data_IF_143989390151
#
_entry.id   IF_143989390151
#
_cell.length_a   1.000
_cell.length_b   1.000
_cell.length_c   1.000
_cell.angle_alpha   90.00
_cell.angle_beta   90.00
_cell.angle_gamma   90.00
#
_symmetry.space_group_name_H-M   'P 1'
#
loop_
_entity.id
_entity.type
_entity.pdbx_description
1 polymer ?
#
# COMPACT_ATOMS: atom_id res chain seq x y z
N UNK A 1 5.37 5.38 -18.14
CA UNK A 1 6.75 4.57 -17.76
C UNK A 1 6.95 3.49 -19.39
N UNK A 2 6.33 2.73 -19.36
CA UNK A 2 6.41 1.29 -20.20
C UNK A 2 6.33 2.26 -21.90
N UNK A 3 5.74 2.43 -21.77
CA UNK A 3 5.30 3.33 -23.56
C UNK A 3 6.76 4.65 -23.44
N UNK A 4 6.86 5.12 -22.48
CA UNK A 4 8.13 6.30 -23.08
C UNK A 4 9.32 5.32 -22.85
N UNK A 5 9.58 4.40 -22.35
CA UNK A 5 10.43 3.45 -22.23
C UNK A 5 10.92 2.94 -23.37
N UNK A 6 9.46 2.35 -23.86
CA UNK A 6 9.68 1.31 -25.14
C UNK A 6 9.86 2.27 -26.28
N UNK A 7 9.40 3.94 -26.66
CA UNK A 7 9.53 4.52 -27.58
C UNK A 7 10.86 5.49 -27.38
N UNK A 8 11.96 5.35 -25.87
CA UNK A 8 12.60 5.93 -25.87
C UNK A 8 14.10 4.93 -26.79
N UNK A 9 13.73 3.62 -26.23
CA UNK A 9 14.28 2.58 -26.41
C UNK A 9 13.97 2.15 -28.37
N UNK A 10 13.80 3.09 -29.13
CA UNK A 10 13.41 2.72 -30.58
C UNK A 10 11.90 2.16 -31.05
N UNK A 11 10.82 1.83 -30.09
CA UNK A 11 9.52 1.36 -31.20
C UNK A 11 9.10 2.31 -31.14
N UNK A 12 9.05 2.68 -32.64
CA UNK A 12 8.46 3.91 -33.54
C UNK A 12 6.28 3.84 -33.17
N UNK A 13 5.89 3.49 -32.92
CA UNK A 13 4.47 3.61 -33.26
C UNK A 13 4.09 2.53 -31.00
N UNK A 14 4.41 3.63 -30.57
CA UNK A 14 3.37 3.31 -29.10
C UNK A 14 2.17 3.75 -29.29
N UNK A 15 1.37 3.69 -28.15
CA UNK A 15 -0.14 3.89 -28.87
C UNK A 15 -0.64 3.79 -27.06
N UNK A 16 -0.93 4.79 -26.20
CA UNK A 16 -1.33 4.16 -25.17
C UNK A 16 -3.42 4.56 -24.82
N UNK A 17 -3.77 3.46 -24.61
CA UNK A 17 -4.92 3.68 -24.46
C UNK A 17 -5.98 3.89 -23.06
N UNK A 18 -6.56 4.60 -23.22
CA UNK A 18 -7.40 5.04 -21.60
C UNK A 18 -8.72 5.11 -21.52
N UNK A 19 -9.33 4.41 -20.88
CA UNK A 19 -10.73 3.91 -20.79
C UNK A 19 -11.63 5.09 -19.88
N UNK A 20 -10.91 6.15 -19.20
CA UNK A 20 -11.51 7.59 -18.86
C UNK A 20 -11.47 8.36 -19.72
N UNK A 21 -11.95 9.44 -19.73
CA UNK A 21 -12.04 11.23 -20.29
C UNK A 21 -10.18 11.28 -19.93
N UNK A 22 -10.47 11.22 -18.14
CA UNK A 22 -9.12 11.76 -17.79
C UNK A 22 -7.30 10.54 -17.20
N UNK A 23 -6.33 10.58 -18.22
CA UNK A 23 -5.49 9.87 -17.39
C UNK A 23 -4.93 9.89 -16.14
N UNK A 24 -4.06 8.73 -15.55
CA UNK A 24 -3.27 9.20 -14.16
C UNK A 24 -4.33 9.54 -13.30
N UNK A 25 -5.68 9.01 -13.21
CA UNK A 25 -6.41 9.41 -12.28
C UNK A 25 -5.98 9.03 -10.80
N UNK A 26 -5.13 7.92 -10.34
CA UNK A 26 -4.41 7.32 -9.03
C UNK A 26 -3.76 8.11 -8.34
N UNK A 27 -3.04 8.97 -9.94
CA UNK A 27 -1.58 9.75 -9.41
C UNK A 27 -2.38 11.03 -8.51
N UNK A 28 -3.44 11.14 -9.42
CA UNK A 28 -3.97 12.11 -8.97
C UNK A 28 -4.59 12.59 -7.43
N UNK A 29 -5.13 10.99 -7.01
CA UNK A 29 -5.68 11.18 -6.21
C UNK A 29 -4.63 10.83 -5.11
N UNK A 30 -3.85 9.94 -5.08
CA UNK A 30 -3.21 9.05 -3.81
C UNK A 30 -1.61 10.52 -3.12
N UNK A 31 -1.89 9.93 -2.24
CA UNK A 31 -0.90 10.99 -1.10
C UNK A 31 -1.78 12.36 -0.21
N UNK A 32 -3.07 12.01 -1.04
CA UNK A 32 -3.96 13.38 -0.63
C UNK A 32 -4.11 14.36 -1.56
N UNK A 33 -3.57 13.71 -2.61
CA UNK A 33 -3.16 14.71 -4.07
C UNK A 33 -1.98 15.52 -4.04
N UNK A 34 -1.10 14.58 -3.12
CA UNK A 34 0.35 15.29 -3.68
C UNK A 34 1.04 14.52 -4.38
N UNK A 35 0.62 13.31 -4.57
CA UNK A 35 1.72 12.22 -4.95
C UNK A 35 2.40 11.38 -4.48
N UNK A 36 2.87 10.49 -3.35
CA UNK A 36 3.60 9.19 -2.99
C UNK A 36 4.36 9.17 -4.08
N UNK A 37 5.51 9.38 -4.68
CA UNK A 37 5.68 8.64 -5.70
C UNK A 37 6.76 7.37 -5.84
N UNK A 38 7.70 7.61 -4.63
CA UNK A 38 8.48 6.03 -3.76
C UNK A 38 8.85 6.88 -2.77
N UNK A 39 9.84 5.86 -2.01
CA UNK A 39 10.06 5.91 -0.66
C UNK A 39 11.53 6.10 -1.03
N UNK A 40 12.45 6.40 -0.09
CA UNK A 40 13.68 6.16 0.21
C UNK A 40 14.16 4.74 0.95
N UNK A 41 13.86 4.05 0.17
CA UNK A 41 14.49 2.45 0.36
C UNK A 41 15.32 1.85 -0.88
N UNK A 42 16.91 2.03 -0.34
CA UNK A 42 18.04 2.24 -1.54
C UNK A 42 18.00 0.73 -1.20
N UNK A 43 18.22 -0.41 -0.67
CA UNK A 43 18.22 -1.87 -0.74
C UNK A 43 17.24 -2.48 -1.34
N UNK A 44 17.18 -3.13 -2.63
CA UNK A 44 16.25 -4.06 -3.20
C UNK A 44 15.93 -5.19 -2.55
N UNK A 45 16.47 -5.43 -1.66
CA UNK A 45 16.50 -6.75 -0.41
C UNK A 45 15.40 -5.93 0.19
N UNK A 46 15.45 -5.06 0.98
CA UNK A 46 14.95 -4.08 2.24
C UNK A 46 13.16 -3.45 1.45
N UNK A 47 13.64 -3.25 0.28
CA UNK A 47 12.51 -3.14 -0.60
C UNK A 47 11.18 -3.37 -0.66
N UNK A 48 11.75 -5.13 -1.38
CA UNK A 48 10.95 -6.37 -1.36
C UNK A 48 10.21 -6.68 -0.01
N UNK A 49 10.75 -6.33 1.13
CA UNK A 49 10.10 -6.42 2.23
C UNK A 49 8.50 -5.59 2.67
N UNK A 50 8.10 -4.54 2.09
CA UNK A 50 7.64 -3.95 2.16
C UNK A 50 5.99 -4.26 1.32
N UNK A 51 6.36 -5.68 0.62
CA UNK A 51 4.93 -5.98 -0.75
C UNK A 51 4.76 -7.54 0.22
N UNK A 52 3.53 -7.19 0.83
CA UNK A 52 2.77 -8.79 1.57
C UNK A 52 2.61 -9.73 0.64
N UNK A 53 2.43 -9.50 -0.58
CA UNK A 53 2.31 -10.49 -1.90
C UNK A 53 3.61 -9.64 -3.04
N UNK A 54 4.03 -10.41 -3.45
CA UNK A 54 5.13 -10.60 -4.01
C UNK A 54 6.82 -10.22 -3.68
N UNK A 55 6.89 -10.27 -2.22
CA UNK A 55 8.35 -9.98 -1.63
C UNK A 55 9.41 -10.22 -2.30
N UNK A 56 9.21 -11.91 -2.33
CA UNK A 56 10.22 -12.58 -2.92
C UNK A 56 10.49 -12.18 -4.14
N UNK A 57 9.10 -12.61 -5.10
CA UNK A 57 9.76 -12.41 -6.84
C UNK A 57 9.97 -10.96 -7.04
N UNK A 58 9.38 -10.03 -6.43
CA UNK A 58 10.43 -8.76 -7.32
C UNK A 58 11.60 -8.20 -6.74
N UNK A 59 12.28 -9.33 -6.00
CA UNK A 59 13.59 -8.91 -5.88
C UNK A 59 14.16 -8.42 -7.01
N UNK A 60 14.05 -9.46 -8.02
CA UNK A 60 14.91 -9.14 -9.00
C UNK A 60 14.30 -8.07 -10.17
N UNK A 61 13.06 -8.11 -10.42
CA UNK A 61 12.71 -6.44 -10.57
C UNK A 61 13.20 -5.35 -9.99
N UNK A 62 13.48 -4.85 -8.73
CA UNK A 62 14.32 -4.41 -7.98
C UNK A 62 15.61 -3.99 -7.86
N UNK A 63 16.30 -5.58 -8.30
CA UNK A 63 17.74 -4.99 -8.23
C UNK A 63 18.30 -4.47 -9.93
N UNK A 64 17.00 -3.72 -11.01
CA UNK A 64 16.97 -3.51 -11.94
C UNK A 64 17.27 -2.18 -12.55
N UNK A 65 15.78 -1.75 -11.24
CA UNK A 65 14.99 -0.64 -11.45
C UNK A 65 14.32 -0.61 -10.06
N UNK A 66 15.22 0.15 -8.87
CA UNK A 66 14.76 0.63 -7.55
C UNK A 66 14.09 1.65 -7.00
N UNK A 67 14.13 2.28 -6.20
CA UNK A 67 13.55 3.98 -5.47
C UNK A 67 14.52 4.97 -6.30
N UNK A 68 15.85 4.55 -6.18
CA UNK A 68 16.99 5.72 -6.83
C UNK A 68 16.67 5.87 -8.24
N UNK A 69 16.80 4.19 -9.26
CA UNK A 69 16.57 4.75 -10.45
C UNK A 69 15.38 5.35 -11.25
N UNK A 70 14.28 5.12 -10.08
CA UNK A 70 12.99 6.05 -10.56
C UNK A 70 13.25 7.39 -10.09
N UNK A 71 13.64 8.05 -9.16
CA UNK A 71 13.88 9.04 -8.58
C UNK A 71 14.99 9.57 -9.63
N UNK A 72 15.92 9.13 -10.21
CA UNK A 72 16.91 9.66 -11.24
C UNK A 72 16.35 9.69 -12.54
N UNK A 73 15.08 8.81 -13.01
CA UNK A 73 14.36 8.88 -13.88
C UNK A 73 13.23 10.40 -14.00
N UNK A 74 12.76 10.29 -12.58
CA UNK A 74 11.75 11.39 -12.86
C UNK A 74 12.63 12.94 -12.63
N UNK A 75 14.06 12.84 -12.49
CA UNK A 75 14.51 14.02 -12.15
C UNK A 75 15.39 14.39 -13.86
N UNK A 76 15.68 13.93 -14.19
CA UNK A 76 15.82 13.10 -15.97
C UNK A 76 14.86 14.04 -16.51
N UNK A 77 13.32 13.97 -16.43
CA UNK A 77 12.05 14.07 -17.11
C UNK A 77 11.97 15.24 -16.68
N UNK A 78 12.60 16.07 -15.73
CA UNK A 78 12.58 17.35 -15.24
C UNK A 78 11.62 17.56 -14.24
N UNK A 79 11.29 16.80 -13.30
CA UNK A 79 10.63 17.10 -11.83
C UNK A 79 11.66 16.21 -10.91
N UNK A 80 12.13 17.31 -10.28
CA UNK A 80 12.59 16.77 -8.24
C UNK A 80 11.86 16.57 -7.41
N UNK A 81 12.05 15.38 -7.04
CA UNK A 81 11.73 14.79 -5.99
C UNK A 81 12.42 15.21 -4.47
N UNK A 82 11.56 15.20 -3.47
CA UNK A 82 12.37 15.20 -2.22
C UNK A 82 11.78 14.79 -1.09
N UNK A 83 12.78 14.21 -0.30
CA UNK A 83 12.42 13.05 0.60
C UNK A 83 11.87 13.84 1.98
N UNK A 84 10.91 13.11 2.67
CA UNK A 84 10.22 13.47 3.64
C UNK A 84 11.28 12.84 5.00
N UNK A 85 10.73 13.29 6.42
CA UNK A 85 11.28 12.37 7.42
C UNK A 85 10.80 11.28 7.95
N UNK A 86 10.06 10.61 7.19
CA UNK A 86 9.37 9.24 6.92
C UNK A 86 10.06 8.14 6.24
N UNK A 87 10.66 8.61 4.62
CA UNK A 87 11.64 8.47 3.58
C UNK A 87 10.54 8.23 2.60
N UNK A 88 9.50 9.15 2.52
CA UNK A 88 8.20 9.30 1.69
C UNK A 88 8.88 10.18 0.47
N UNK A 89 8.39 10.09 -0.82
CA UNK A 89 9.38 10.93 -2.16
C UNK A 89 8.06 11.54 -2.66
N UNK A 90 8.12 12.90 -2.22
CA UNK A 90 6.89 13.63 -2.86
C UNK A 90 7.84 14.60 -3.94
N UNK A 91 6.91 14.90 -4.93
CA UNK A 91 7.33 15.94 -5.87
C UNK A 91 7.54 17.61 -4.84
N UNK A 92 8.72 18.17 -4.95
CA UNK A 92 9.13 19.37 -4.73
C UNK A 92 8.00 20.89 -5.04
N UNK A 93 7.23 20.31 -5.71
CA UNK A 93 5.88 21.34 -5.97
C UNK A 93 4.80 20.49 -5.06
N UNK A 94 4.92 19.79 -4.05
CA UNK A 94 4.05 18.98 -3.07
C UNK A 94 2.30 19.14 -4.02
N UNK A 95 2.40 18.81 -5.16
CA UNK A 95 1.33 18.26 -5.60
C UNK A 95 1.48 16.83 -6.87
N UNK A 96 0.41 16.33 -7.18
CA UNK A 96 0.33 15.49 -8.17
C UNK A 96 0.43 15.72 -9.00
N UNK A 97 -0.56 16.71 -9.62
CA UNK A 97 -0.67 17.51 -11.08
C UNK A 97 1.13 17.47 -11.37
N UNK A 98 2.45 17.76 -10.63
CA UNK A 98 3.81 17.82 -11.15
C UNK A 98 4.12 16.48 -11.75
N UNK A 99 3.52 15.64 -10.86
CA UNK A 99 4.12 14.08 -11.44
C UNK A 99 3.16 13.56 -12.97
N UNK A 100 1.80 13.96 -13.00
CA UNK A 100 0.94 13.44 -14.26
C UNK A 100 1.69 15.04 -15.40
N UNK A 101 2.09 15.89 -15.12
CA UNK A 101 2.70 17.09 -16.05
C UNK A 101 4.08 16.42 -16.69
N UNK A 102 4.92 15.72 -15.88
CA UNK A 102 6.17 15.28 -15.99
C UNK A 102 5.68 14.34 -17.12
N UNK A 103 4.86 13.11 -16.69
CA UNK A 103 5.08 11.79 -17.30
C UNK A 103 4.27 12.39 -18.78
N UNK A 104 2.85 13.06 -18.64
CA UNK A 104 2.81 13.61 -20.05
C UNK A 104 3.51 14.08 -21.22
N UNK A 105 4.42 15.10 -20.45
CA UNK A 105 5.93 15.57 -21.28
C UNK A 105 6.42 14.71 -21.80
N UNK A 106 6.66 13.52 -21.07
CA UNK A 106 7.82 12.59 -21.56
C UNK A 106 7.12 11.96 -22.47
N UNK A 107 6.23 11.84 -22.59
CA UNK A 107 5.11 10.65 -23.61
C UNK A 107 5.21 11.40 -24.76
N UNK A 108 4.77 12.72 -24.67
CA UNK A 108 4.91 13.71 -25.79
C UNK A 108 6.20 13.81 -26.04
N UNK A 109 7.20 13.98 -25.89
CA UNK A 109 8.47 14.08 -26.44
C UNK A 109 8.91 12.91 -26.84
N UNK A 110 8.52 11.85 -26.45
CA UNK A 110 9.05 10.32 -27.05
C UNK A 110 8.05 9.89 -27.97
N UNK A 111 6.86 10.33 -27.92
CA UNK A 111 6.29 10.41 -29.56
C UNK A 111 4.86 9.29 -29.39
N UNK A 112 5.21 9.21 -27.90
CA UNK A 112 4.11 8.13 -27.56
C UNK A 112 2.86 8.77 -27.71
N UNK A 113 1.30 8.07 -28.15
CA UNK A 113 -0.06 8.44 -28.82
C UNK A 113 -0.53 8.41 -27.47
N UNK A 114 -1.35 9.32 -26.98
CA UNK A 114 -2.98 8.88 -25.90
C UNK A 114 -3.83 8.71 -26.64
N UNK A 115 -4.47 8.02 -26.32
CA UNK A 115 -5.93 8.13 -26.97
C UNK A 115 -6.81 8.02 -25.45
N UNK A 116 -7.96 8.55 -25.10
CA UNK A 116 -8.49 8.86 -23.78
C UNK A 116 -9.78 8.10 -24.75
N UNK A 117 -11.08 7.80 -23.66
CA UNK A 117 -12.54 7.60 -23.87
C UNK A 117 -12.34 5.75 -24.66
N UNK A 118 -11.37 5.31 -24.36
CA UNK A 118 -11.35 4.25 -25.23
C UNK A 118 -10.93 2.76 -24.43
N UNK A 119 -12.19 2.81 -24.21
CA UNK A 119 -12.56 1.06 -23.24
C UNK A 119 -12.27 0.27 -24.20
N UNK A 120 -11.13 -0.74 -23.92
CA UNK A 120 -11.00 -2.13 -24.52
C UNK A 120 -11.57 -3.14 -24.01
N UNK A 121 -12.45 -3.74 -24.23
CA UNK A 121 -13.19 -4.60 -24.10
C UNK A 121 -12.87 -6.51 -24.25
N UNK A 122 -12.61 -6.42 -25.38
CA UNK A 122 -12.00 -7.40 -25.48
C UNK A 122 -9.88 -7.63 -26.55
N UNK A 123 -9.83 -8.42 -26.11
CA UNK A 123 -8.63 -8.82 -27.08
C UNK A 123 -8.34 -10.16 -27.52
N UNK A 124 -8.22 -10.30 -28.93
CA UNK A 124 -7.86 -11.62 -29.72
C UNK A 124 -6.34 -11.53 -29.99
N UNK A 125 -5.91 -12.72 -29.85
CA UNK A 125 -4.81 -12.80 -30.38
C UNK A 125 -4.60 -13.74 -31.84
N UNK A 126 -3.86 -12.95 -32.76
CA UNK A 126 -4.74 -13.77 -34.34
C UNK A 126 -3.80 -14.68 -34.62
N UNK A 127 -3.69 -15.13 -35.76
CA UNK A 127 -2.59 -16.65 -35.57
C UNK A 127 -0.97 -16.89 -36.19
N UNK A 128 -1.01 -14.95 -36.80
CA UNK A 128 0.48 -14.41 -37.00
C UNK A 128 1.04 -13.76 -35.70
N UNK A 129 0.64 -14.47 -34.68
CA UNK A 129 1.12 -13.30 -33.29
C UNK A 129 0.62 -12.19 -32.84
N UNK A 130 -0.61 -11.20 -33.76
CA UNK A 130 -0.93 -9.99 -33.56
C UNK A 130 -1.76 -10.23 -32.62
N UNK A 131 -2.28 -8.85 -31.64
CA UNK A 131 -3.25 -8.34 -30.97
C UNK A 131 -3.60 -8.05 -31.69
N UNK A 132 -5.46 -8.01 -31.63
CA UNK A 132 -6.97 -7.32 -31.93
C UNK A 132 -7.11 -7.02 -30.80
N UNK A 133 -7.58 -5.59 -30.95
CA UNK A 133 -8.13 -4.98 -29.29
C UNK A 133 -9.22 -4.07 -30.19
N UNK A 134 -10.58 -4.98 -29.32
CA UNK A 134 -11.76 -4.44 -29.85
C UNK A 134 -12.40 -3.36 -28.43
N UNK A 135 -13.35 -2.95 -29.02
CA UNK A 135 -13.97 -1.58 -27.42
C UNK A 135 -15.01 -0.94 -27.94
N UNK A 136 -15.86 -0.64 -27.31
CA UNK A 136 -16.83 0.23 -27.38
C UNK A 136 -16.84 1.61 -28.36
N UNK A 137 -17.16 1.97 -29.48
CA UNK A 137 -16.64 3.31 -29.88
C UNK A 137 -14.76 3.31 -30.15
N UNK A 138 -14.29 1.98 -30.66
CA UNK A 138 -13.15 1.37 -30.98
C UNK A 138 -13.22 1.23 -32.15
N UNK A 139 -12.40 1.82 -33.74
CA UNK A 139 -12.39 0.53 -34.44
C UNK A 139 -10.99 -0.53 -34.11
N UNK A 140 -11.40 -1.65 -34.69
CA UNK A 140 -10.13 -2.67 -34.50
C UNK A 140 -8.42 -2.02 -34.52
N UNK A 141 -7.67 -2.22 -33.30
CA UNK A 141 -6.65 -2.14 -33.31
C UNK A 141 -5.75 -2.71 -33.64
N UNK A 142 -4.48 -3.24 -34.32
CA UNK A 142 -3.56 -4.52 -34.42
C UNK A 142 -2.46 -4.06 -33.87
N UNK A 143 -1.34 -4.34 -33.06
CA UNK A 143 -0.22 -4.51 -32.20
C UNK A 143 0.19 -6.20 -32.18
N UNK A 144 1.64 -5.45 -32.60
CA UNK A 144 2.33 -6.58 -32.30
C UNK A 144 2.97 -7.10 -30.69
N UNK A 145 2.96 -5.94 -29.89
CA UNK A 145 2.80 -6.64 -28.76
C UNK A 145 1.66 -5.79 -27.93
N UNK A 146 1.15 -6.29 -26.84
CA UNK A 146 0.43 -5.94 -26.06
C UNK A 146 0.66 -5.37 -24.50
N UNK A 147 0.77 -4.43 -23.92
CA UNK A 147 0.47 -4.20 -22.46
C UNK A 147 -0.60 -3.53 -21.76
N UNK A 148 -0.75 -4.98 -20.77
CA UNK A 148 -2.01 -4.68 -19.98
C UNK A 148 -1.16 -3.77 -18.38
N UNK A 149 -1.88 -2.74 -18.23
CA UNK A 149 -1.30 -1.81 -17.08
C UNK A 149 -2.76 -1.38 -16.31
N UNK A 150 -3.62 -2.08 -16.66
CA UNK A 150 -5.05 -1.56 -15.80
C UNK A 150 -5.16 -1.30 -14.41
N UNK A 151 -4.24 -1.13 -13.96
CA UNK A 151 -4.26 -1.42 -12.37
C UNK A 151 -5.15 -2.25 -11.99
N UNK A 152 -5.86 -2.13 -10.83
CA UNK A 152 -6.86 -3.40 -9.97
C UNK A 152 -8.25 -2.91 -10.75
N UNK A 153 -8.66 -2.25 -11.65
CA UNK A 153 -9.80 -2.45 -12.49
C UNK A 153 -10.22 -3.79 -13.06
N UNK A 154 -11.28 -4.15 -12.60
CA UNK A 154 -11.82 -5.32 -13.46
C UNK A 154 -11.51 -5.99 -14.31
N UNK A 155 -11.76 -4.82 -15.39
CA UNK A 155 -11.34 -5.30 -16.98
C UNK A 155 -10.10 -5.47 -17.21
N UNK A 156 -8.60 -5.00 -16.75
CA UNK A 156 -7.97 -5.84 -16.89
C UNK A 156 -7.80 -7.49 -16.85
N UNK A 157 -8.53 -7.59 -15.37
CA UNK A 157 -8.33 -9.12 -14.92
C UNK A 157 -9.31 -9.72 -16.22
N UNK A 158 -9.81 -9.36 -16.43
CA UNK A 158 -11.05 -9.87 -17.13
C UNK A 158 -10.59 -10.52 -18.74
N UNK A 159 -9.44 -9.82 -19.07
CA UNK A 159 -8.85 -9.67 -20.39
C UNK A 159 -7.95 -10.04 -20.31
N UNK A 160 -6.90 -10.27 -19.21
CA UNK A 160 -5.55 -11.32 -18.77
C UNK A 160 -6.35 -12.70 -18.48
N UNK A 161 -7.31 -13.34 -17.83
CA UNK A 161 -8.23 -14.41 -17.64
C UNK A 161 -8.81 -14.49 -19.30
N UNK A 162 -9.48 -13.93 -20.18
CA UNK A 162 -9.54 -14.10 -21.53
C UNK A 162 -8.14 -14.78 -22.10
N UNK A 163 -7.09 -14.05 -21.79
CA UNK A 163 -5.82 -14.54 -22.50
C UNK A 163 -4.95 -15.81 -22.17
N UNK A 164 -5.98 -16.44 -20.87
CA UNK A 164 -5.75 -17.92 -20.25
C UNK A 164 -4.75 -17.48 -19.29
N UNK A 165 -4.80 -16.36 -18.47
CA UNK A 165 -4.28 -16.39 -17.18
C UNK A 165 -4.87 -16.37 -15.82
N UNK A 166 -4.54 -17.41 -14.93
CA UNK A 166 -5.27 -17.79 -13.62
C UNK A 166 -5.04 -16.21 -12.83
N UNK A 167 -6.30 -16.02 -12.50
CA UNK A 167 -6.06 -14.65 -11.55
C UNK A 167 -6.44 -14.98 -10.25
N UNK A 168 -5.63 -14.43 -9.31
CA UNK A 168 -6.15 -14.74 -7.92
C UNK A 168 -7.26 -13.77 -7.52
N UNK A 169 -8.16 -14.23 -6.65
CA UNK A 169 -9.67 -13.44 -6.23
C UNK A 169 -8.79 -12.25 -5.81
N UNK A 170 -9.27 -11.01 -6.09
CA UNK A 170 -9.18 -9.43 -5.07
C UNK A 170 -9.79 -9.83 -4.23
N UNK A 171 -8.77 -9.39 -3.01
CA UNK A 171 -9.13 -8.90 -1.84
C UNK A 171 -9.10 -7.32 -1.03
N UNK A 172 -10.22 -6.94 -0.11
CA UNK A 172 -8.90 -5.36 0.08
C UNK A 172 -7.59 -5.35 0.71
N UNK A 173 -6.85 -4.78 0.33
CA UNK A 173 -5.84 -4.22 1.17
C UNK A 173 -5.53 -3.07 1.59
N UNK A 174 -4.84 -2.82 3.13
CA UNK A 174 -4.21 -1.39 3.67
C UNK A 174 -5.89 -0.82 3.75
N UNK A 175 -6.72 -1.69 4.76
CA UNK A 175 -7.95 -0.64 5.19
C UNK A 175 -7.70 -0.57 6.96
N UNK A 176 -8.66 0.20 7.56
CA UNK A 176 -8.83 0.76 8.48
C UNK A 176 -9.53 -0.74 9.18
N UNK A 177 -9.69 -0.72 10.75
CA UNK A 177 -10.18 -1.79 11.03
C UNK A 177 -11.18 -1.43 12.02
N UNK A 178 -12.80 -2.09 12.24
CA UNK A 178 -13.75 -0.96 12.92
C UNK A 178 -13.97 -2.30 13.92
N UNK A 179 -13.55 -2.00 15.16
CA UNK A 179 -13.35 -2.27 16.51
C UNK A 179 -14.63 -2.18 17.33
N UNK A 180 -14.86 -3.18 18.26
CA UNK A 180 -15.97 -3.11 19.45
C UNK A 180 -15.04 -2.51 20.55
N UNK A 181 -15.02 -1.48 20.60
CA UNK A 181 -13.77 -0.61 21.49
C UNK A 181 -14.91 0.39 21.96
N UNK A 182 -16.07 0.90 22.56
CA UNK A 182 -16.79 1.86 23.25
C UNK A 182 -15.97 3.31 23.27
N UNK A 183 -15.17 2.93 24.38
CA UNK A 183 -14.11 3.50 25.08
C UNK A 183 -13.29 4.27 24.35
N UNK A 184 -12.60 3.44 23.05
CA UNK A 184 -11.79 4.36 22.35
C UNK A 184 -12.34 4.84 21.18
N UNK A 185 -13.64 4.62 21.12
CA UNK A 185 -14.10 5.92 20.26
C UNK A 185 -14.35 6.83 20.33
N UNK A 186 -14.59 6.96 22.14
CA UNK A 186 -14.72 8.44 22.33
C UNK A 186 -13.15 9.28 22.19
N UNK A 187 -12.33 8.15 22.37
CA UNK A 187 -10.81 8.88 21.59
C UNK A 187 -10.14 9.33 20.60
N UNK A 188 -11.59 9.04 19.76
CA UNK A 188 -11.30 9.20 18.07
C UNK A 188 -10.54 11.02 18.06
N UNK A 189 -10.21 10.58 16.80
CA UNK A 189 -9.12 12.04 16.56
C UNK A 189 -7.92 11.69 16.83
N UNK A 190 -7.37 10.82 17.91
CA UNK A 190 -6.09 10.89 18.39
C UNK A 190 -5.13 10.28 17.67
N UNK A 191 -3.60 10.31 17.19
CA UNK A 191 -2.99 9.75 16.55
C UNK A 191 -1.64 9.44 18.17
N UNK A 192 -1.55 8.11 17.67
CA UNK A 192 -0.36 7.62 18.95
C UNK A 192 0.33 6.71 17.89
N UNK A 193 1.91 6.91 18.37
CA UNK A 193 3.51 6.42 17.88
C UNK A 193 3.26 5.36 19.02
N UNK A 194 4.04 4.61 18.11
CA UNK A 194 4.68 3.26 18.83
C UNK A 194 3.72 2.09 19.55
N UNK A 195 2.41 2.40 18.98
CA UNK A 195 1.77 1.38 19.22
C UNK A 195 1.84 0.05 18.69
N UNK A 196 1.63 -1.30 19.30
CA UNK A 196 2.07 -2.62 19.21
C UNK A 196 0.71 -3.20 19.40
N UNK A 197 0.40 -3.69 17.67
CA UNK A 197 -0.50 -4.71 16.89
C UNK A 197 -0.16 -6.32 16.95
N UNK A 198 -0.60 -6.90 17.52
CA UNK A 198 -0.81 -7.99 17.22
C UNK A 198 -1.93 -8.80 16.99
N UNK A 199 -2.27 -9.43 15.82
CA UNK A 199 -3.39 -10.40 15.59
C UNK A 199 -3.49 -11.72 14.59
N UNK A 200 -3.92 -12.81 16.00
CA UNK A 200 -3.95 -13.59 15.54
C UNK A 200 -5.38 -14.31 15.11
N UNK A 201 -4.66 -15.29 13.76
CA UNK A 201 -6.25 -16.16 13.06
C UNK A 201 -6.02 -16.95 12.87
N UNK A 202 -6.39 -18.08 13.55
CA UNK A 202 -6.25 -19.74 13.25
C UNK A 202 -4.48 -19.84 13.57
N UNK A 203 -3.62 -20.57 13.14
CA UNK A 203 -2.21 -20.17 13.13
C UNK A 203 -1.39 -19.32 12.61
N UNK A 204 -1.73 -18.45 12.21
CA UNK A 204 -1.35 -17.03 11.23
C UNK A 204 -1.39 -16.34 12.59
N UNK A 205 0.07 -15.40 12.19
CA UNK A 205 0.04 -14.20 13.51
C UNK A 205 0.66 -13.07 12.97
N UNK A 206 -0.09 -12.06 12.61
CA UNK A 206 0.27 -10.89 12.47
C UNK A 206 0.75 -9.71 13.44
N UNK A 207 2.12 -9.10 13.16
CA UNK A 207 2.63 -8.00 13.96
C UNK A 207 3.07 -6.76 13.27
N UNK A 208 2.56 -5.85 13.76
CA UNK A 208 2.65 -4.21 13.56
C UNK A 208 3.20 -2.94 14.98
N UNK A 209 4.28 -2.61 14.42
CA UNK A 209 4.10 -1.59 15.52
C UNK A 209 4.38 -0.06 14.94
N UNK A 210 4.13 0.84 15.51
CA UNK A 210 4.03 2.59 15.00
C UNK A 210 2.91 2.91 15.30
N UNK A 211 2.69 3.98 14.43
CA UNK A 211 1.76 5.25 14.77
C UNK A 211 0.01 4.19 14.02
N UNK A 212 -0.78 5.02 15.23
CA UNK A 212 -2.30 4.65 15.10
C UNK A 212 -2.87 5.48 15.15
N UNK A 213 -3.90 5.97 14.66
CA UNK A 213 -5.47 6.68 14.56
C UNK A 213 -6.48 6.35 15.09
N UNK A 214 -6.66 6.72 16.27
CA UNK A 214 -7.90 6.38 17.08
C UNK A 214 -9.42 6.84 15.80
N UNK A 215 -9.74 5.90 15.71
CA UNK A 215 -11.17 6.86 14.59
C UNK A 215 -12.94 6.40 15.47
N UNK A 216 -14.04 6.79 15.22
CA UNK A 216 -15.09 6.81 15.90
C UNK A 216 -15.66 4.86 15.75
N UNK A 217 -14.50 4.55 14.84
CA UNK A 217 -15.70 2.83 14.86
C UNK A 217 -14.53 1.90 14.92
N UNK A 218 -13.05 2.39 15.10
CA UNK A 218 -11.81 1.81 15.81
C UNK A 218 -10.76 1.99 15.48
N UNK A 219 -9.62 1.55 14.51
CA UNK A 219 -8.17 2.16 13.87
C UNK A 219 -8.12 2.20 12.54
N UNK A 220 -7.28 3.14 12.45
CA UNK A 220 -6.54 3.55 11.18
C UNK A 220 -5.36 3.81 11.40
N UNK A 221 -4.69 4.58 10.64
CA UNK A 221 -3.08 4.69 10.63
C UNK A 221 -1.85 3.71 10.07
N UNK A 222 -0.49 4.13 9.96
CA UNK A 222 0.14 3.56 9.50
C UNK A 222 0.70 2.19 9.77
N UNK A 223 0.36 2.05 11.09
CA UNK A 223 0.40 0.84 11.59
C UNK A 223 -0.62 -0.49 11.29
N UNK A 224 -1.69 0.06 11.60
CA UNK A 224 -3.13 -0.54 11.29
C UNK A 224 -3.28 -1.25 9.56
N UNK A 225 -3.05 0.28 8.95
CA UNK A 225 -2.63 -0.22 7.77
C UNK A 225 -2.25 -1.18 6.91
N UNK A 226 -0.57 -1.52 7.33
CA UNK A 226 0.51 -2.64 7.22
C UNK A 226 -0.10 -3.88 7.75
N UNK A 227 -0.92 -4.06 8.87
CA UNK A 227 -1.76 -4.88 9.79
C UNK A 227 -2.63 -5.23 8.65
N UNK A 228 -3.31 -4.50 8.56
CA UNK A 228 -4.31 -5.10 7.51
C UNK A 228 -3.69 -5.63 5.96
N UNK A 229 -3.01 -5.05 5.26
CA UNK A 229 -2.23 -5.07 4.21
C UNK A 229 -1.67 -7.09 4.46
N UNK A 230 -0.84 -7.32 5.68
CA UNK A 230 -0.07 -8.31 5.37
C UNK A 230 -1.25 -9.62 5.57
N UNK A 231 -2.13 -9.61 7.05
CA UNK A 231 -3.30 -10.14 7.03
C UNK A 231 -4.46 -9.97 6.06
N UNK A 232 -4.58 -9.43 4.56
CA UNK A 232 -5.63 -8.86 4.02
C UNK A 232 -6.77 -10.27 3.64
N UNK A 233 -6.18 -11.58 3.31
CA UNK A 233 -6.37 -12.47 2.80
C UNK A 233 -7.29 -13.51 4.05
N UNK A 234 -6.43 -13.68 5.17
CA UNK A 234 -6.80 -14.36 6.43
C UNK A 234 -7.75 -13.37 6.71
N UNK A 235 -8.01 -12.37 7.56
CA UNK A 235 -8.73 -10.86 7.65
C UNK A 235 -10.44 -11.55 6.26
N UNK A 236 -9.73 -11.45 4.94
CA UNK A 236 -11.40 -12.18 4.40
C UNK A 236 -11.94 -13.24 4.66
N UNK A 237 -10.82 -14.16 4.95
CA UNK A 237 -11.70 -15.84 4.89
C UNK A 237 -12.31 -15.51 6.17
N UNK A 238 -12.14 -14.90 7.36
CA UNK A 238 -12.67 -14.66 8.68
C UNK A 238 -13.84 -13.66 8.35
N UNK A 239 -14.10 -13.44 7.04
CA UNK A 239 -15.25 -12.57 6.85
C UNK A 239 -14.92 -11.06 8.24
N UNK A 240 -13.38 -10.99 7.70
CA UNK A 240 -13.09 -9.48 8.81
C UNK A 240 -13.28 -9.31 10.36
N UNK A 241 -13.72 -10.49 11.14
CA UNK A 241 -13.60 -11.04 12.37
C UNK A 241 -12.32 -11.55 12.96
N UNK A 242 -12.44 -11.61 14.34
CA UNK A 242 -10.82 -11.35 14.53
C UNK A 242 -10.64 -10.72 16.16
N UNK A 243 -9.94 -11.11 16.96
CA UNK A 243 -9.33 -10.53 18.65
C UNK A 243 -8.22 -9.38 17.91
N UNK A 244 -7.53 -8.53 18.30
CA UNK A 244 -6.66 -7.05 17.83
C UNK A 244 -6.14 -7.41 19.44
N UNK A 245 -4.96 -7.95 19.51
CA UNK A 245 -4.57 -7.11 20.85
C UNK A 245 -3.13 -6.08 20.79
N UNK A 246 -3.62 -4.80 21.37
CA UNK A 246 -3.10 -3.84 21.39
C UNK A 246 -1.94 -3.38 22.68
N UNK A 247 -1.00 -2.74 21.91
CA UNK A 247 0.14 -2.62 23.62
C UNK A 247 0.33 -1.18 23.10
N UNK A 248 -0.16 -0.01 24.01
CA UNK A 248 0.14 0.77 24.18
C UNK A 248 1.51 1.31 24.84
N UNK A 249 2.35 0.38 25.57
CA UNK A 249 3.07 1.00 26.18
C UNK A 249 4.50 1.36 25.52
N UNK A 250 4.87 1.53 24.57
CA UNK A 250 5.47 1.89 23.60
C UNK A 250 6.61 0.37 23.44
N UNK A 251 6.35 -0.72 24.16
CA UNK A 251 7.17 -1.63 23.54
C UNK A 251 7.57 -1.56 25.64
N UNK A 252 7.63 -0.99 26.19
CA UNK A 252 7.46 -1.28 28.28
C UNK A 252 7.50 -2.33 28.49
N UNK A 253 6.16 -2.99 28.41
CA UNK A 253 5.65 -4.11 28.80
C UNK A 253 5.17 -4.10 29.93
N UNK A 254 4.57 -5.21 30.61
CA UNK A 254 4.00 -5.63 31.85
C UNK A 254 5.34 -5.05 32.90
N UNK A 255 6.87 -5.84 32.70
CA UNK A 255 7.19 -5.53 34.09
C UNK A 255 7.50 -4.06 33.80
N UNK A 256 7.88 -3.46 32.49
CA UNK A 256 7.99 -2.04 32.76
C UNK A 256 7.61 -0.65 33.08
N UNK A 257 5.97 -1.02 32.65
CA UNK A 257 4.85 -0.84 33.69
C UNK A 257 4.40 -0.45 34.91
N UNK A 258 4.48 -2.04 35.29
CA UNK A 258 4.84 -2.47 36.83
C UNK A 258 6.05 -1.57 37.86
N UNK A 259 6.94 -1.27 36.92
CA UNK A 259 7.97 -0.50 37.40
C UNK A 259 7.71 0.99 38.29
N UNK A 260 7.09 1.30 36.50
CA UNK A 260 6.61 2.53 36.60
C UNK A 260 5.80 3.41 36.97
N UNK A 261 4.98 2.41 37.43
CA UNK A 261 4.06 2.92 38.40
C UNK A 261 3.62 2.76 39.83
N UNK A 262 4.78 2.03 40.15
CA UNK A 262 5.84 1.79 41.54
C UNK A 262 6.19 3.28 41.87
N UNK A 263 6.98 3.57 40.24
CA UNK A 263 7.86 4.89 40.98
C UNK A 263 7.13 6.37 40.88
N UNK A 264 5.90 5.89 40.41
CA UNK A 264 5.29 7.20 39.92
C UNK A 264 4.63 7.30 41.66
N UNK A 265 4.10 6.35 41.88
CA UNK A 265 3.17 5.73 43.25
C UNK A 265 4.20 6.68 44.54
N UNK A 266 5.67 6.49 44.66
CA UNK A 266 6.70 7.39 45.33
C UNK A 266 6.57 8.64 44.78
N UNK A 267 6.56 9.34 43.80
CA UNK A 267 6.89 10.66 43.19
C UNK A 267 6.11 11.12 43.75
N UNK A 268 4.43 10.64 42.82
CA UNK A 268 3.72 11.85 42.53
C UNK A 268 2.35 11.62 43.70
N UNK A 269 2.88 10.72 44.60
CA UNK A 269 2.12 9.70 45.51
C UNK A 269 0.62 11.46 46.06
N UNK A 270 0.57 12.28 46.13
CA UNK A 270 -0.14 13.14 46.34
C UNK A 270 -1.16 13.90 45.49
N UNK A 271 -0.60 14.11 44.03
CA UNK A 271 -1.20 13.96 42.93
C UNK A 271 -2.38 13.19 42.55
N UNK A 272 -3.19 13.66 41.95
CA UNK A 272 -4.31 12.84 41.32
C UNK A 272 -4.31 11.79 40.32
N UNK A 273 -4.39 10.74 39.73
CA UNK A 273 -4.16 10.05 38.56
C UNK A 273 -4.45 10.71 36.88
N UNK A 274 -5.52 12.00 37.31
CA UNK A 274 -5.61 12.27 36.06
C UNK A 274 -4.85 13.88 35.79
N UNK A 275 -4.02 14.35 36.98
CA UNK A 275 -3.51 15.47 36.54
C UNK A 275 -1.40 14.89 36.78
N UNK A 276 -1.44 13.67 37.19
CA UNK A 276 -0.22 13.36 36.39
C UNK A 276 0.17 12.00 36.14
N UNK A 277 0.11 11.64 35.05
CA UNK A 277 0.09 11.19 34.13
C UNK A 277 1.44 10.37 33.38
N UNK A 278 1.83 8.98 33.87
CA UNK A 278 2.71 8.50 33.79
C UNK A 278 3.67 8.31 32.46
N UNK A 279 3.25 8.40 31.31
CA UNK A 279 3.33 8.39 29.95
C UNK A 279 3.15 9.76 29.25
N UNK A 280 4.49 10.31 28.61
CA UNK A 280 3.98 11.31 28.11
C UNK A 280 3.69 11.22 26.35
N UNK A 281 4.13 10.43 25.61
CA UNK A 281 3.12 9.76 24.68
C UNK A 281 1.57 9.28 24.80
N UNK A 282 0.82 9.12 26.02
CA UNK A 282 -0.56 9.19 25.74
C UNK A 282 -1.19 10.27 26.05
N UNK A 283 -1.53 10.72 25.26
CA UNK A 283 -2.52 12.00 25.07
C UNK A 283 -3.83 11.57 26.70
N UNK A 284 -4.01 12.53 27.23
CA UNK A 284 -4.52 13.13 28.23
C UNK A 284 -6.00 12.19 28.36
N UNK A 285 -6.85 12.61 27.44
CA UNK A 285 -7.96 12.39 27.22
C UNK A 285 -8.20 10.48 27.06
N UNK A 286 -7.10 10.11 26.56
CA UNK A 286 -7.12 8.53 26.22
C UNK A 286 -6.64 7.70 27.55
N UNK A 287 -5.54 8.43 28.53
CA UNK A 287 -5.29 8.21 29.54
C UNK A 287 -6.43 7.78 30.54
N UNK A 288 -7.07 8.88 30.94
CA UNK A 288 -8.51 9.08 31.76
C UNK A 288 -9.25 8.15 30.88
N UNK A 289 -9.71 7.60 29.49
CA UNK A 289 -10.50 6.60 28.77
C UNK A 289 -9.48 5.19 30.07
N UNK A 290 -8.49 4.73 29.35
CA UNK A 290 -7.96 3.79 31.09
C UNK A 290 -8.41 3.86 32.11
N UNK A 291 -8.18 4.86 32.84
CA UNK A 291 -8.47 5.06 34.30
C UNK A 291 -10.01 4.41 34.36
N UNK A 292 -11.26 4.91 33.41
CA UNK A 292 -12.54 4.58 33.34
C UNK A 292 -12.81 3.23 33.20
N UNK A 293 -11.31 2.46 32.29
CA UNK A 293 -11.60 1.05 31.84
C UNK A 293 -11.30 0.12 33.20
N UNK A 294 -10.16 0.86 33.60
CA UNK A 294 -9.85 0.07 35.13
C UNK A 294 -11.24 0.04 36.07
N UNK A 295 -12.07 0.86 36.23
CA UNK A 295 -12.97 1.12 37.00
C UNK A 295 -11.91 2.17 37.98
N UNK A 296 -11.24 3.58 38.00
CA UNK A 296 -10.69 4.04 38.99
C UNK A 296 -10.80 5.24 38.39
N UNK A 297 -11.50 6.11 39.71
CA UNK A 297 -11.86 7.50 39.34
C UNK A 297 -10.38 8.41 39.29
N UNK A 298 -10.47 9.17 38.17
CA UNK A 298 -9.45 9.92 37.74
C UNK A 298 -8.75 11.12 38.91
N UNK A 299 -9.73 11.29 39.85
CA UNK A 299 -9.32 12.25 40.75
C UNK A 299 -8.43 11.47 42.33
N UNK A 300 -8.76 10.08 42.24
CA UNK A 300 -8.04 9.58 42.90
C UNK A 300 -6.42 9.81 42.85
N UNK A 301 -5.67 9.46 44.05
CA UNK A 301 -3.95 10.52 44.59
C UNK A 301 -3.80 9.12 44.26
N UNK A 302 -2.19 9.37 43.45
CA UNK A 302 -1.42 7.79 43.24
C UNK A 302 -1.27 6.77 44.31
N UNK A 303 -1.49 7.21 45.75
CA UNK A 303 -0.68 6.71 46.74
C UNK A 303 -1.96 5.54 47.09
N UNK A 304 -3.39 6.11 46.49
CA UNK A 304 -4.44 5.30 47.21
C UNK A 304 -5.35 4.16 45.81
N UNK A 305 -4.23 4.40 44.59
CA UNK A 305 -4.22 3.45 43.54
C UNK A 305 -4.52 1.87 43.75
N UNK A 306 -5.46 1.11 43.98
CA UNK A 306 -5.47 0.10 44.43
C UNK A 306 -4.74 -0.87 43.84
N UNK A 307 -3.78 -1.90 44.23
CA UNK A 307 -3.23 -3.01 43.84
C UNK A 307 -3.87 -3.79 42.70
N UNK A 308 -5.40 -4.25 42.86
CA UNK A 308 -6.10 -4.85 41.94
C UNK A 308 -6.33 -3.52 40.13
N UNK A 309 -6.26 -2.56 40.69
CA UNK A 309 -6.68 -1.43 39.43
C UNK A 309 -5.25 -1.31 39.07
N UNK A 310 -4.60 -1.02 39.75
CA UNK A 310 -3.09 -1.18 39.31
C UNK A 310 -2.64 -2.24 38.01
N UNK A 311 -3.35 -3.63 38.32
CA UNK A 311 -2.65 -4.76 37.38
C UNK A 311 -3.79 -4.53 36.38
N UNK A 312 -4.71 -4.30 36.73
CA UNK A 312 -5.76 -3.92 35.51
C UNK A 312 -5.36 -2.81 34.34
N UNK A 313 -4.84 -1.54 34.62
CA UNK A 313 -4.16 -0.68 34.00
C UNK A 313 -3.18 -1.14 33.20
N UNK A 314 -2.24 -2.11 33.86
CA UNK A 314 -0.93 -2.32 33.06
C UNK A 314 -1.20 -3.48 32.27
N UNK A 315 -2.68 -4.56 32.62
CA UNK A 315 -3.17 -4.99 31.15
C UNK A 315 -3.59 -4.49 30.17
N UNK A 316 -4.47 -3.59 30.62
CA UNK A 316 -5.00 -2.77 29.59
C UNK A 316 -4.39 -1.94 28.63
N UNK A 317 -2.84 -1.53 29.47
CA UNK A 317 -1.53 -0.44 28.38
C UNK A 317 -1.06 -1.85 27.86
N UNK A 318 -0.85 -3.13 28.34
CA UNK A 318 0.43 -3.88 27.75
C UNK A 318 -0.90 -4.91 26.32
N UNK A 319 -1.88 -5.20 26.92
CA UNK A 319 -2.19 -6.23 26.42
C UNK A 319 -3.71 -6.26 26.34
N UNK A 320 -4.50 -5.09 25.86
CA UNK A 320 -5.81 -4.63 25.57
C UNK A 320 -6.36 -5.54 24.58
N UNK A 321 -7.24 -6.63 24.47
CA UNK A 321 -7.94 -7.22 23.56
C UNK A 321 -9.79 -6.79 23.23
N UNK A 322 -9.27 -6.69 22.10
CA UNK A 322 -10.62 -5.73 21.17
C UNK A 322 -10.94 -6.50 19.90
N UNK A 323 -12.41 -6.80 19.91
CA UNK A 323 -13.19 -7.77 19.20
C UNK A 323 -12.98 -6.77 17.35
N UNK A 324 -12.58 -7.47 16.44
CA UNK A 324 -12.39 -6.92 15.12
C UNK A 324 -14.34 -7.12 14.79
N UNK A 325 -14.76 -6.10 14.38
CA UNK A 325 -16.15 -6.43 13.93
C UNK A 325 -15.96 -6.61 12.36
N UNK A 326 -14.88 -6.24 11.61
CA UNK A 326 -15.17 -5.48 10.01
C UNK A 326 -13.82 -4.39 9.39
N UNK A 327 -14.05 -4.21 8.45
CA UNK A 327 -13.58 -3.22 7.78
C UNK A 327 -14.19 -1.83 8.47
N UNK A 328 -12.90 -0.85 8.29
CA UNK A 328 -13.55 0.95 8.83
C UNK A 328 -14.60 1.52 7.67
N UNK A 329 -15.49 2.08 8.14
CA UNK A 329 -16.62 3.06 7.00
C UNK A 329 -15.61 3.35 5.80
N UNK A 330 -14.93 3.49 5.52
CA UNK A 330 -13.89 4.25 4.45
C UNK A 330 -13.88 3.29 3.49
N UNK A 331 -14.72 2.46 2.82
CA UNK A 331 -15.02 1.42 2.16
C UNK A 331 -13.90 1.73 0.47
N UNK A 332 -13.74 2.92 0.06
CA UNK A 332 -12.60 2.99 -0.84
C UNK A 332 -11.06 2.12 -0.43
N UNK A 333 -10.89 1.13 -1.00
CA UNK A 333 -9.82 0.49 -0.99
C UNK A 333 -9.06 1.14 -1.43
N UNK A 334 -7.40 1.41 -1.00
CA UNK A 334 -6.76 1.87 -1.60
C UNK A 334 -5.63 0.81 -1.82
N UNK A 335 -5.63 -0.09 -1.97
CA UNK A 335 -5.05 -1.23 -2.78
C UNK A 335 -6.04 -2.58 -2.87
N UNK A 336 -5.61 -3.23 -4.27
CA UNK A 336 -6.38 -4.68 -3.66
C UNK A 336 -5.01 -5.92 -4.03
N UNK A 337 -5.36 -6.83 -2.87
CA UNK A 337 -4.68 -8.38 -2.95
C UNK A 337 -5.15 -8.84 -3.86
N UNK A 338 -4.60 -9.27 -5.35
CA UNK A 338 -4.50 -10.19 -5.89
C UNK A 338 -4.91 -9.83 -7.61
N UNK A 339 -4.97 -10.73 -8.51
CA UNK A 339 -4.85 -10.16 -9.56
C UNK A 339 -4.12 -11.29 -10.52
N UNK A 340 -3.17 -11.15 -11.62
CA UNK A 340 -2.96 -12.44 -12.14
C UNK A 340 -1.33 -12.90 -11.06
N UNK A 341 -2.07 -14.05 -11.40
CA UNK A 341 -0.29 -14.92 -10.50
C UNK A 341 1.26 -14.76 -10.91
N UNK A 342 1.88 -14.56 -9.93
CA UNK A 342 3.35 -13.83 -10.40
C UNK A 342 4.07 -15.20 -10.96
N UNK A 343 3.52 -16.24 -10.80
CA UNK A 343 4.20 -17.29 -11.74
C UNK A 343 4.04 -17.53 -12.87
N UNK A 344 3.00 -17.06 -13.79
CA UNK A 344 2.62 -16.93 -14.75
C UNK A 344 3.13 -15.62 -15.80
N UNK A 345 4.33 -15.12 -15.04
CA UNK A 345 4.80 -13.70 -15.98
C UNK A 345 6.64 -13.77 -15.27
N UNK A 346 7.26 -13.58 -16.89
CA UNK A 346 8.36 -13.62 -16.42
C UNK A 346 8.89 -12.29 -15.75
N UNK A 347 8.97 -12.57 -14.86
CA UNK A 347 9.08 -11.13 -13.91
C UNK A 347 10.64 -10.07 -14.26
N UNK A 348 11.28 -10.84 -15.12
CA UNK A 348 12.64 -10.08 -15.29
C UNK A 348 12.34 -9.15 -16.72
N UNK A 349 11.34 -9.42 -17.22
CA UNK A 349 10.75 -8.90 -18.77
C UNK A 349 9.44 -8.31 -18.80
N UNK A 350 8.60 -8.42 -17.76
CA UNK A 350 7.24 -8.42 -17.31
C UNK A 350 6.08 -9.23 -18.45
N UNK A 351 6.77 -10.15 -19.36
CA UNK A 351 6.57 -10.77 -20.47
C UNK A 351 5.57 -12.27 -19.88
N UNK A 352 4.22 -11.65 -20.27
CA UNK A 352 3.64 -13.50 -20.73
C UNK A 352 4.22 -14.60 -20.17
N UNK A 353 4.24 -15.96 -19.71
CA UNK A 353 4.53 -17.38 -19.69
C UNK A 353 3.74 -18.16 -20.75
N UNK A 354 2.40 -17.29 -20.61
CA UNK A 354 0.98 -18.06 -21.21
C UNK A 354 0.76 -17.36 -23.10
N UNK A 355 1.32 -16.32 -22.80
CA UNK A 355 0.46 -15.42 -24.57
C UNK A 355 1.85 -14.75 -24.49
N UNK A 356 2.73 -14.92 -25.78
CA UNK A 356 3.84 -14.49 -25.73
C UNK A 356 3.88 -12.92 -26.59
N UNK A 357 4.24 -12.15 -26.25
CA UNK A 357 4.04 -10.65 -26.74
C UNK A 357 3.16 -10.16 -25.74
N UNK A 358 2.49 -10.25 -24.96
CA UNK A 358 2.25 -9.95 -24.18
C UNK A 358 2.89 -9.47 -22.62
N UNK A 359 2.96 -8.10 -22.12
CA UNK A 359 3.28 -7.89 -20.96
C UNK A 359 2.31 -7.37 -19.84
N UNK A 360 2.31 -7.76 -18.39
CA UNK A 360 1.75 -7.31 -17.57
C UNK A 360 2.46 -6.41 -16.62
N UNK A 361 1.95 -5.40 -15.90
CA UNK A 361 2.67 -4.67 -14.44
C UNK A 361 2.02 -3.94 -14.07
N UNK A 362 2.53 -3.34 -12.72
CA UNK A 362 1.81 -2.82 -11.79
C UNK A 362 0.48 -3.88 -11.10
N UNK A 363 -0.57 -3.15 -10.47
CA UNK A 363 -1.52 -4.20 -9.57
C UNK A 363 -2.79 -4.68 -10.23
N UNK A 364 -2.27 -4.82 -11.43
CA UNK A 364 -3.03 -5.87 -12.39
C UNK A 364 -2.43 -7.53 -12.12
N UNK A 365 -1.34 -7.45 -11.42
CA UNK A 365 -0.56 -8.80 -10.87
C UNK A 365 -1.11 -9.13 -9.70
N UNK A 366 -0.84 -9.95 -8.69
CA UNK A 366 -0.93 -10.72 -7.69
C UNK A 366 0.40 -9.87 -7.09
N UNK A 367 0.18 -8.29 -6.62
CA UNK A 367 1.36 -7.55 -5.82
C UNK A 367 0.70 -6.24 -5.15
N UNK A 368 1.22 -6.19 -3.82
CA UNK A 368 0.48 -5.19 -3.20
C UNK A 368 2.03 -4.50 -2.15
N UNK A 369 2.01 -3.60 -2.18
CA UNK A 369 2.89 -2.93 -0.84
C UNK A 369 1.90 -2.32 0.02
N UNK A 370 2.93 -2.47 1.00
CA UNK A 370 1.86 -1.48 2.33
C UNK A 370 2.11 0.31 1.74
N UNK A 371 1.46 1.27 2.63
CA UNK A 371 1.85 2.13 2.31
C UNK A 371 2.83 3.35 2.37
N UNK A 372 3.63 4.33 1.60
CA UNK A 372 4.65 5.23 1.27
C UNK A 372 5.30 4.94 -0.10
N UNK A 373 4.20 4.58 -0.65
CA UNK A 373 5.05 4.59 -2.56
C UNK A 373 5.18 3.41 -3.14
N UNK A 374 5.43 2.61 -2.47
CA UNK A 374 5.86 1.04 -2.82
C UNK A 374 4.71 0.29 -3.70
N UNK A 375 3.22 1.11 -3.91
CA UNK A 375 2.79 0.29 -4.92
C UNK A 375 3.21 0.91 -5.85
N UNK A 376 3.40 2.47 -6.58
CA UNK A 376 3.83 3.41 -7.40
C UNK A 376 5.08 2.72 -7.74
N UNK A 377 5.85 2.04 -6.80
CA UNK A 377 7.43 1.67 -7.28
C UNK A 377 7.26 0.16 -8.15
N UNK A 378 6.94 -0.56 -7.26
CA UNK A 378 6.23 -1.38 -8.25
C UNK A 378 5.71 -1.43 -9.85
N UNK A 379 4.66 -0.50 -10.05
CA UNK A 379 4.39 -0.09 -11.30
C UNK A 379 5.22 0.64 -12.07
N UNK A 380 6.48 1.60 -11.55
CA UNK A 380 7.68 2.21 -12.21
C UNK A 380 8.87 0.76 -12.66
N UNK A 381 8.92 0.09 -11.61
CA UNK A 381 9.83 -0.84 -12.21
C UNK A 381 9.31 -1.76 -13.22
N UNK A 382 7.93 -2.38 -13.02
CA UNK A 382 7.72 -3.35 -13.70
C UNK A 382 7.21 -2.54 -15.37
N UNK A 383 7.08 -1.01 -15.15
CA UNK A 383 6.53 -0.33 -16.22
C UNK A 383 8.11 -0.46 -16.93
N UNK A 384 9.28 -0.04 -16.24
CA UNK A 384 10.18 -0.24 -16.79
C UNK A 384 10.80 -1.20 -17.51
N UNK A 385 11.04 -1.79 -17.06
CA UNK A 385 11.00 -3.55 -17.18
C UNK A 385 11.07 -3.94 -18.92
N UNK A 386 9.22 -3.70 -18.83
CA UNK A 386 8.19 -4.24 -19.94
C UNK A 386 8.66 -3.08 -21.18
N UNK A 387 9.21 -1.88 -20.60
CA UNK A 387 9.33 -1.12 -21.99
C UNK A 387 10.78 -1.73 -22.58
N UNK A 388 11.81 -2.13 -21.78
CA UNK A 388 12.62 -2.09 -22.27
C UNK A 388 13.22 -3.51 -23.18
N UNK A 389 11.74 -4.31 -22.89
CA UNK A 389 11.61 -6.02 -23.44
C UNK A 389 11.43 -5.67 -24.48
N UNK A 390 10.36 -4.80 -24.33
CA UNK A 390 9.54 -4.56 -25.64
C UNK A 390 10.36 -3.88 -27.05
N UNK A 391 11.00 -3.04 -26.75
CA UNK A 391 12.02 -2.40 -27.70
C UNK A 391 12.97 -3.64 -27.50
N UNK A 392 13.52 -4.17 -27.06
CA UNK A 392 14.71 -5.44 -27.04
C UNK A 392 13.89 -6.46 -28.48
N UNK A 393 12.73 -6.85 -27.85
CA UNK A 393 11.63 -7.81 -28.73
C UNK A 393 11.87 -7.05 -30.55
N UNK A 394 11.33 -6.12 -30.19
CA UNK A 394 11.07 -5.32 -31.28
C UNK A 394 12.28 -5.01 -32.49
N UNK A 395 13.41 -4.49 -31.88
CA UNK A 395 14.36 -3.92 -32.85
C UNK A 395 15.57 -4.91 -32.99
N UNK A 396 15.49 -6.14 -32.08
CA UNK A 396 16.18 -7.36 -32.81
C UNK A 396 14.90 -7.88 -33.99
N UNK A 397 14.23 -8.00 -34.58
CA UNK A 397 13.74 -8.53 -35.27
C UNK A 397 13.36 -7.83 -36.69
N UNK A 398 13.79 -6.53 -36.50
CA UNK A 398 13.91 -6.01 -37.64
C UNK A 398 15.52 -5.77 -38.46
N UNK A 399 16.23 -6.65 -37.69
CA UNK A 399 17.23 -6.65 -37.89
C UNK A 399 17.94 -8.32 -38.78
N UNK A 400 16.75 -9.05 -38.68
CA UNK A 400 16.82 -10.65 -39.20
C UNK A 400 15.84 -11.02 -40.31
N UNK A 401 15.50 -9.62 -40.74
CA UNK A 401 14.67 -9.66 -42.70
C UNK A 401 15.27 -8.75 -43.66
#
# INVERSE_FOLDING_TARGET
MAAITAAEHGVRQVLVLEGTPEPLQKVRISGGGRCNVTHACWDPRELATHYPRGSRPLRGPFSRFACGDAIAWFDEHGLTLVEEPDGRMFPQQNRSEAVIQCLQKAARASGVQLRTKAMVQKVRVHPEGRFVLEGRGLEPLHGGCLMLATGGHPSGRNLAAALGHQVVPPVPSLFSLALQAPALSACSGIAIDDVGLDLKLGDQRFRQTGRVLITHRGLSGPATLRLSAFAARVLHQNRYKGELKLDWSAGLGRSGLTERFQQWRQEQARRTLAAAKPFEHLPRRLWQAFLTMAGVEPERRWADLPIKAERQLVELLCAQRVPIQGRGPFGEEFVTAGGVALGEVNLATMESRRCPGLYLAGELLDVDGVTGGFNFQACWSGGWLAGQAIAAGLTGSDQTR
#
